data_IF_580482856436
#
_entry.id   IF_580482856436
#
_cell.length_a   1.000
_cell.length_b   1.000
_cell.length_c   1.000
_cell.angle_alpha   90.00
_cell.angle_beta   90.00
_cell.angle_gamma   90.00
#
_symmetry.space_group_name_H-M   'P 1'
#
loop_
_entity.id
_entity.type
_entity.pdbx_description
1 polymer ?
#
# COMPACT_ATOMS: atom_id res chain seq x y z
N UNK A 1 30.66 1.72 -8.53
CA UNK A 1 30.18 1.74 -9.89
C UNK A 1 28.69 0.87 -9.50
N UNK A 2 27.39 1.62 -9.03
CA UNK A 2 26.64 1.40 -8.15
C UNK A 2 25.89 1.31 -9.42
N UNK A 3 24.77 0.06 -9.57
CA UNK A 3 23.90 -0.28 -10.79
C UNK A 3 22.70 0.17 -10.47
N UNK A 4 22.67 1.19 -11.18
CA UNK A 4 21.27 2.46 -11.45
C UNK A 4 19.94 1.87 -10.60
N UNK A 5 20.22 0.12 -10.91
CA UNK A 5 18.52 -0.42 -10.27
C UNK A 5 18.07 -0.76 -9.02
N UNK A 6 19.52 -0.79 -8.64
CA UNK A 6 19.70 -0.76 -6.79
C UNK A 6 19.06 0.62 -5.94
N UNK A 7 19.11 1.39 -7.08
CA UNK A 7 18.74 2.72 -6.28
C UNK A 7 17.05 2.99 -6.30
N UNK A 8 16.63 1.85 -7.18
CA UNK A 8 15.07 2.12 -8.10
C UNK A 8 13.99 1.17 -7.35
N UNK A 9 14.15 0.22 -6.64
CA UNK A 9 13.28 -0.70 -6.37
C UNK A 9 13.13 -0.61 -4.68
N UNK A 10 12.12 -0.09 -4.03
CA UNK A 10 11.49 -0.59 -2.89
C UNK A 10 10.72 -1.66 -2.43
N UNK A 11 10.56 -1.79 -4.06
CA UNK A 11 9.53 -3.18 -3.88
C UNK A 11 10.25 -4.31 -4.07
N UNK A 12 9.92 -5.43 -3.18
CA UNK A 12 10.81 -6.57 -3.43
C UNK A 12 10.22 -7.83 -4.83
N UNK A 13 10.84 -7.87 -5.41
CA UNK A 13 11.18 -8.14 -7.00
C UNK A 13 10.74 -10.23 -6.95
N UNK A 14 9.48 -10.73 -7.51
CA UNK A 14 9.91 -12.39 -7.68
C UNK A 14 10.75 -12.92 -7.88
N UNK A 15 11.06 -14.04 -7.26
CA UNK A 15 11.68 -14.76 -6.61
C UNK A 15 12.93 -14.79 -5.54
N UNK A 16 13.02 -13.20 -4.77
CA UNK A 16 14.10 -12.86 -3.65
C UNK A 16 13.53 -13.71 -2.38
N UNK A 17 12.40 -14.24 -2.33
CA UNK A 17 11.83 -14.51 -1.04
C UNK A 17 11.54 -16.42 -1.14
N UNK A 18 11.93 -17.19 0.55
CA UNK A 18 11.65 -17.73 0.35
C UNK A 18 9.73 -18.59 0.13
N UNK A 19 9.83 -20.11 -0.10
CA UNK A 19 8.26 -20.13 -0.18
C UNK A 19 7.27 -20.13 0.47
N UNK A 20 8.16 -20.87 1.97
CA UNK A 20 7.52 -20.33 3.45
C UNK A 20 7.30 -18.78 4.04
N UNK A 21 8.14 -18.12 3.20
CA UNK A 21 8.00 -16.72 3.95
C UNK A 21 6.94 -16.27 3.32
N UNK A 22 6.60 -16.72 1.77
CA UNK A 22 6.00 -16.16 0.69
C UNK A 22 4.45 -16.32 1.45
N UNK A 23 3.80 -17.71 1.56
CA UNK A 23 3.05 -18.57 2.29
C UNK A 23 2.83 -17.50 3.83
N UNK A 24 3.84 -17.49 4.44
CA UNK A 24 3.33 -16.66 5.65
C UNK A 24 3.19 -15.22 5.64
N UNK A 25 4.06 -14.75 3.97
CA UNK A 25 3.27 -12.85 4.35
C UNK A 25 1.77 -13.19 3.75
N UNK A 26 1.39 -13.81 2.74
CA UNK A 26 0.16 -13.89 2.37
C UNK A 26 -0.91 -14.43 3.25
N UNK A 27 -0.29 -15.04 4.45
CA UNK A 27 -1.70 -15.64 5.24
C UNK A 27 -1.26 -14.52 6.28
N UNK A 28 -0.51 -13.76 6.76
CA UNK A 28 -0.80 -12.19 7.44
C UNK A 28 -1.57 -10.99 6.87
N UNK A 29 -0.94 -10.81 5.14
CA UNK A 29 -1.92 -9.81 4.71
C UNK A 29 -3.09 -10.42 4.06
N UNK A 30 -3.78 -11.37 3.82
CA UNK A 30 -5.17 -12.10 3.66
C UNK A 30 -5.88 -11.33 5.17
N UNK A 31 -5.29 -11.93 6.36
CA UNK A 31 -5.67 -11.71 7.67
C UNK A 31 -6.04 -10.16 8.09
N UNK A 32 -5.39 -9.51 7.58
CA UNK A 32 -5.52 -8.10 8.00
C UNK A 32 -6.27 -7.54 7.07
N UNK A 33 -6.56 -8.14 5.77
CA UNK A 33 -7.58 -7.42 4.59
C UNK A 33 -8.69 -7.99 5.06
N UNK A 34 -8.74 -9.26 5.61
CA UNK A 34 -10.02 -9.84 6.30
C UNK A 34 -10.79 -8.80 7.04
N UNK A 35 -9.76 -8.92 8.19
CA UNK A 35 -10.00 -8.05 9.27
C UNK A 35 -10.76 -6.48 8.86
N UNK A 36 -10.12 -6.23 7.97
CA UNK A 36 -10.85 -4.56 8.08
C UNK A 36 -11.76 -4.20 6.97
N UNK A 37 -12.06 -5.71 6.21
CA UNK A 37 -13.20 -5.75 5.35
C UNK A 37 -14.51 -6.27 6.35
N UNK A 38 -14.07 -6.80 7.38
CA UNK A 38 -15.28 -7.13 8.73
C UNK A 38 -15.28 -5.97 9.42
N UNK A 39 -14.51 -5.01 9.71
CA UNK A 39 -14.65 -4.13 10.55
C UNK A 39 -15.01 -2.62 10.05
N UNK A 40 -15.04 -2.19 8.66
CA UNK A 40 -14.86 -1.34 7.62
C UNK A 40 -16.02 -0.81 7.92
N UNK A 41 -16.62 0.18 8.65
CA UNK A 41 -17.84 1.24 8.58
C UNK A 41 -18.55 1.64 7.28
N UNK A 42 -18.71 0.34 6.62
CA UNK A 42 -19.42 0.38 5.05
C UNK A 42 -20.66 0.80 5.03
N UNK A 43 -21.45 1.60 6.08
CA UNK A 43 -22.02 2.42 5.71
C UNK A 43 -21.93 4.30 5.47
N UNK A 44 -20.49 4.62 5.82
CA UNK A 44 -20.32 5.75 5.36
C UNK A 44 -19.97 5.35 3.58
N UNK A 45 -19.89 4.32 2.94
CA UNK A 45 -19.92 4.29 1.37
C UNK A 45 -20.90 4.50 0.90
N UNK A 46 -22.20 4.54 1.52
CA UNK A 46 -23.77 5.02 0.92
C UNK A 46 -23.51 6.37 1.24
N UNK A 47 -22.74 7.28 1.61
CA UNK A 47 -22.66 8.65 1.04
C UNK A 47 -21.79 8.69 -0.27
N UNK A 48 -22.44 9.23 -1.04
CA UNK A 48 -21.68 9.75 -2.30
C UNK A 48 -20.64 10.58 -2.10
N UNK A 49 -20.95 11.52 -1.72
CA UNK A 49 -20.03 12.34 -1.41
C UNK A 49 -18.13 11.67 -0.83
N UNK A 50 -18.55 10.70 0.06
CA UNK A 50 -17.25 10.01 1.46
C UNK A 50 -16.40 9.11 0.08
N UNK A 51 -17.39 8.59 -1.07
CA UNK A 51 -17.05 7.71 -2.04
C UNK A 51 -15.70 8.59 -2.96
N UNK A 52 -16.90 9.21 -3.52
CA UNK A 52 -15.95 10.05 -4.58
C UNK A 52 -14.73 10.79 -3.72
N UNK A 53 -14.52 11.36 -2.30
CA UNK A 53 -13.38 11.47 -1.82
C UNK A 53 -12.07 10.32 -1.36
N UNK A 54 -12.85 9.30 -1.21
CA UNK A 54 -12.19 7.92 -1.08
C UNK A 54 -11.57 7.80 -2.67
N UNK A 55 -12.44 7.34 -3.58
CA UNK A 55 -11.14 6.97 -5.15
C UNK A 55 -10.97 7.85 -5.44
N UNK A 56 -11.37 9.47 -5.03
CA UNK A 56 -9.70 11.21 -5.62
C UNK A 56 -8.85 10.84 -4.89
N UNK A 57 -8.29 10.36 -3.52
CA UNK A 57 -7.39 10.13 -2.59
C UNK A 57 -6.69 9.22 -3.31
N UNK A 58 -7.51 7.61 -3.51
CA UNK A 58 -6.55 6.64 -4.11
C UNK A 58 -5.98 7.08 -5.27
N UNK A 59 -6.82 7.55 -6.40
CA UNK A 59 -5.82 8.15 -7.27
C UNK A 59 -4.76 8.81 -7.11
N UNK A 60 -5.11 10.07 -6.10
CA UNK A 60 -3.77 11.13 -6.03
C UNK A 60 -2.63 10.42 -5.48
N UNK A 61 -3.21 9.45 -4.47
CA UNK A 61 -1.77 8.37 -3.67
C UNK A 61 -1.66 7.63 -4.64
N UNK A 62 -2.21 6.89 -5.81
CA UNK A 62 -1.78 6.39 -6.98
C UNK A 62 -0.76 7.39 -7.55
N UNK A 63 -0.86 8.21 -8.52
CA UNK A 63 0.10 9.41 -8.32
C UNK A 63 1.00 9.92 -7.69
N UNK A 64 0.86 9.64 -6.47
CA UNK A 64 2.46 9.93 -5.44
C UNK A 64 3.10 8.84 -5.81
N UNK A 65 2.42 7.46 -5.71
CA UNK A 65 3.35 6.13 -6.07
C UNK A 65 4.06 6.64 -7.48
N UNK A 66 3.53 7.23 -7.98
CA UNK A 66 4.53 7.14 -9.75
C UNK A 66 5.28 8.57 -9.54
N UNK A 67 5.35 9.60 -8.61
CA UNK A 67 6.39 10.79 -8.36
C UNK A 67 7.30 9.87 -7.97
N UNK A 68 8.25 9.43 -8.57
CA UNK A 68 9.58 9.34 -8.29
C UNK A 68 10.22 11.05 -7.52
N UNK A 69 10.64 10.45 -6.40
CA UNK A 69 11.23 11.53 -5.13
C UNK A 69 12.55 11.73 -5.67
N UNK A 70 12.61 12.27 -6.68
CA UNK A 70 13.96 12.93 -7.04
C UNK A 70 14.31 14.28 -6.54
N UNK A 71 13.89 14.90 -5.43
CA UNK A 71 14.09 15.64 -4.79
C UNK A 71 14.59 16.11 -3.09
N UNK A 72 14.62 14.45 -2.63
CA UNK A 72 15.37 14.22 -1.62
C UNK A 72 15.93 12.99 -1.51
N UNK A 73 16.51 12.33 -1.21
CA UNK A 73 16.59 10.55 -0.95
C UNK A 73 16.16 10.26 0.28
N UNK A 74 15.38 9.94 0.38
CA UNK A 74 14.83 9.42 1.57
C UNK A 74 13.02 9.72 2.24
N UNK A 75 12.91 11.02 1.06
CA UNK A 75 11.52 11.29 1.56
C UNK A 75 10.23 10.52 0.74
N UNK A 76 10.23 9.27 1.02
CA UNK A 76 8.83 8.60 0.22
C UNK A 76 7.92 9.41 0.34
N UNK A 77 7.33 9.98 -0.43
CA UNK A 77 6.13 10.34 -0.35
C UNK A 77 4.71 8.98 -0.20
N UNK A 78 5.05 8.38 -0.95
CA UNK A 78 4.21 6.94 -0.51
C UNK A 78 3.63 6.65 0.82
N UNK A 79 4.78 6.97 1.79
CA UNK A 79 4.81 6.73 3.40
C UNK A 79 3.40 7.91 3.75
N UNK A 80 4.05 8.86 3.46
CA UNK A 80 3.30 10.28 3.83
C UNK A 80 1.72 10.42 3.39
N UNK A 81 1.62 10.02 2.26
CA UNK A 81 0.14 9.38 1.27
C UNK A 81 -0.34 8.41 2.32
N UNK A 82 0.46 7.30 2.65
CA UNK A 82 0.02 6.16 3.52
C UNK A 82 -0.71 6.88 5.18
N UNK A 83 -0.10 7.33 5.89
CA UNK A 83 -0.49 8.04 7.25
C UNK A 83 -0.89 9.22 6.86
N UNK A 84 -1.06 9.77 5.91
CA UNK A 84 -2.67 10.94 5.83
C UNK A 84 -3.69 10.20 5.51
N UNK A 85 -3.90 9.42 4.33
CA UNK A 85 -5.19 8.53 4.12
C UNK A 85 -5.53 7.73 5.23
N UNK A 86 -4.71 7.42 5.92
CA UNK A 86 -5.18 6.77 7.65
C UNK A 86 -5.79 7.14 8.57
N UNK A 87 -5.56 8.88 8.72
CA UNK A 87 -6.29 10.07 9.05
C UNK A 87 -7.11 10.16 8.76
N UNK A 88 -7.45 10.63 7.50
CA UNK A 88 -8.53 10.77 6.59
C UNK A 88 -9.46 9.62 6.77
N UNK A 89 -9.60 8.49 6.58
CA UNK A 89 -10.31 7.49 6.43
C UNK A 89 -10.38 6.45 7.38
N UNK A 90 -9.90 6.72 8.40
CA UNK A 90 -9.35 5.51 9.33
C UNK A 90 -8.39 3.90 8.87
N UNK A 91 -8.17 3.24 9.58
CA UNK A 91 -6.98 2.00 9.24
C UNK A 91 -7.77 1.45 8.31
N UNK A 92 -8.97 1.01 8.47
CA UNK A 92 -9.71 -0.16 7.39
C UNK A 92 -9.71 0.28 6.41
N UNK A 93 -10.27 1.68 5.75
CA UNK A 93 -10.28 2.09 4.33
C UNK A 93 -9.27 2.71 4.13
N UNK A 94 -7.98 2.65 4.70
CA UNK A 94 -6.84 2.77 4.14
C UNK A 94 -6.20 1.90 4.05
N UNK A 95 -6.18 1.04 4.99
CA UNK A 95 -5.33 -0.25 4.35
C UNK A 95 -5.80 -0.97 3.18
N UNK A 96 -7.40 -0.94 2.67
CA UNK A 96 -8.38 -1.15 1.25
C UNK A 96 -7.74 -0.76 0.44
N UNK A 97 -7.58 0.86 0.51
CA UNK A 97 -7.50 1.80 -0.25
C UNK A 97 -5.98 1.84 -0.96
N UNK A 98 -4.98 1.74 -0.07
CA UNK A 98 -3.54 1.26 0.09
C UNK A 98 -3.59 0.21 -1.29
N UNK A 99 -3.99 -0.91 -0.43
CA UNK A 99 -3.91 -2.57 -1.21
C UNK A 99 -4.47 -2.45 -2.81
N UNK A 100 -5.41 -1.21 -2.72
CA UNK A 100 -6.00 -1.48 -4.25
C UNK A 100 -4.29 -0.43 -5.51
N UNK A 101 -4.21 0.56 -4.42
CA UNK A 101 -3.12 0.73 -5.33
C UNK A 101 -1.88 0.14 -5.44
N UNK A 102 -1.44 -0.26 -4.54
CA UNK A 102 -0.35 -1.33 -4.58
C UNK A 102 -0.39 -2.99 -5.87
N UNK A 103 -1.51 -3.62 -5.33
CA UNK A 103 -2.06 -4.21 -6.64
C UNK A 103 -2.28 -3.16 -8.61
N UNK A 104 -2.97 -2.08 -8.45
CA UNK A 104 -2.16 -1.35 -9.63
C UNK A 104 -0.91 -1.06 -9.81
N UNK A 105 0.14 -0.77 -9.07
CA UNK A 105 1.27 -0.52 -9.01
C UNK A 105 2.01 -1.95 -9.69
N UNK A 106 1.40 -3.08 -9.24
CA UNK A 106 2.28 -4.39 -9.54
C UNK A 106 1.53 -4.66 -11.19
N UNK A 107 0.86 -4.65 -11.18
CA UNK A 107 -0.16 -4.42 -12.58
C UNK A 107 0.72 -3.60 -13.65
N UNK A 108 1.41 -2.60 -13.26
CA UNK A 108 2.03 -2.06 -14.24
C UNK A 108 4.14 -2.35 -13.96
N UNK A 109 4.14 -3.33 -13.42
CA UNK A 109 5.21 -4.19 -13.56
C UNK A 109 6.23 -3.49 -12.01
N UNK A 110 6.14 -2.80 -11.67
CA UNK A 110 6.84 -1.85 -10.24
C UNK A 110 7.09 -2.63 -9.33
N UNK A 111 6.14 -3.78 -9.16
CA UNK A 111 6.23 -4.77 -7.81
C UNK A 111 6.05 -6.48 -8.42
N UNK A 112 6.44 -7.35 -7.83
CA UNK A 112 6.19 -8.67 -7.88
C UNK A 112 5.26 -9.35 -7.58
N UNK A 113 4.40 -10.12 -8.16
CA UNK A 113 3.45 -10.74 -7.83
C UNK A 113 3.15 -11.85 -6.50
N UNK A 114 4.36 -12.08 -6.44
CA UNK A 114 4.94 -13.20 -4.83
C UNK A 114 5.10 -12.17 -3.95
N UNK A 115 5.35 -11.27 -4.47
CA UNK A 115 5.95 -10.94 -3.28
C UNK A 115 4.88 -9.26 -2.90
N UNK A 116 3.86 -9.46 -3.10
CA UNK A 116 2.52 -8.63 -3.31
C UNK A 116 2.20 -8.69 -2.12
N UNK A 117 2.14 -9.54 -1.30
CA UNK A 117 1.66 -9.26 0.43
C UNK A 117 2.72 -9.29 1.23
N UNK A 118 4.22 -9.41 0.79
CA UNK A 118 4.98 -8.86 1.42
C UNK A 118 5.19 -7.05 1.42
N UNK A 119 5.21 -6.78 0.45
CA UNK A 119 5.31 -5.34 0.02
C UNK A 119 4.14 -4.98 0.33
N UNK A 120 2.26 -5.06 0.49
CA UNK A 120 1.52 -4.88 1.51
C UNK A 120 1.68 -4.69 2.92
N UNK A 121 2.77 -5.31 3.47
CA UNK A 121 2.95 -5.66 4.80
C UNK A 121 3.79 -4.29 5.69
N UNK A 122 4.40 -4.30 4.52
CA UNK A 122 5.86 -3.30 4.48
C UNK A 122 5.17 -1.39 4.61
N UNK A 123 4.49 -1.37 2.83
CA UNK A 123 4.16 -0.04 2.29
C UNK A 123 3.10 0.42 2.86
N UNK A 124 2.05 -0.63 3.42
CA UNK A 124 0.22 -0.56 3.35
C UNK A 124 0.61 -0.71 4.79
N UNK A 125 0.51 -2.57 5.67
CA UNK A 125 -0.06 -2.44 6.60
C UNK A 125 0.69 -1.61 7.82
N UNK A 126 2.42 -1.60 7.74
CA UNK A 126 3.02 -1.08 8.80
C UNK A 126 3.14 0.35 8.81
N UNK A 127 2.94 1.04 8.25
CA UNK A 127 2.87 2.80 8.39
C UNK A 127 1.24 2.97 8.53
N UNK A 128 -0.24 2.50 8.12
CA UNK A 128 -1.10 2.18 8.73
C UNK A 128 -1.50 2.32 9.92
N UNK A 129 -0.35 0.98 10.59
CA UNK A 129 -0.93 0.49 12.27
C UNK A 129 0.09 1.84 13.00
N UNK A 130 1.32 2.04 12.19
CA UNK A 130 2.11 3.09 12.87
C UNK A 130 1.49 4.49 13.49
N UNK A 131 0.11 4.73 12.30
CA UNK A 131 -0.64 6.52 12.13
C UNK A 131 -1.63 5.91 13.30
N UNK A 132 -1.91 4.94 13.31
CA UNK A 132 -3.46 4.60 13.96
C UNK A 132 -3.11 4.39 15.37
N UNK A 133 -2.06 3.96 15.76
CA UNK A 133 -1.92 3.71 17.32
C UNK A 133 -1.14 4.57 18.03
#
# INVERSE_FOLDING_TARGET
MSDPRLIFTSQIMDGMLSPGWIWASNVAFAALIVQAIRTAPWHRLRDNHFQHVLFGACAVLAAFWAFKAGISPGLALHHLGATLFTLMFGWQFALLGLSAVLIGVTANGHAGWEALASNGLLDVALPVFISWL
#
